data_IF_495700389986
#
_entry.id   IF_495700389986
#
_cell.length_a   1.000
_cell.length_b   1.000
_cell.length_c   1.000
_cell.angle_alpha   90.00
_cell.angle_beta   90.00
_cell.angle_gamma   90.00
#
_symmetry.space_group_name_H-M   'P 1'
#
loop_
_entity.id
_entity.type
_entity.pdbx_description
1 polymer ?
#
# COMPACT_ATOMS: atom_id res chain seq x y z
N UNK A 1 4.73 16.73 -55.09
CA UNK A 1 4.14 17.90 -53.56
C UNK A 1 4.56 17.25 -52.65
N UNK A 2 5.45 16.67 -51.75
CA UNK A 2 5.72 16.46 -50.23
C UNK A 2 4.59 16.36 -49.35
N UNK A 3 3.64 16.08 -49.12
CA UNK A 3 2.72 16.29 -48.46
C UNK A 3 3.33 16.94 -46.78
N UNK A 4 3.01 18.05 -46.54
CA UNK A 4 4.42 18.70 -44.78
C UNK A 4 3.64 17.76 -43.92
N UNK A 5 4.65 17.30 -43.71
CA UNK A 5 4.55 16.24 -42.49
C UNK A 5 4.06 16.88 -41.24
N UNK A 6 2.90 16.39 -40.36
CA UNK A 6 2.30 17.35 -39.57
C UNK A 6 3.22 17.35 -38.36
N UNK A 7 3.63 18.51 -37.88
CA UNK A 7 4.41 18.26 -37.14
C UNK A 7 3.35 19.42 -35.84
N UNK A 8 4.49 19.13 -34.29
CA UNK A 8 3.47 19.63 -32.90
C UNK A 8 2.83 18.86 -32.33
N UNK A 9 2.65 18.99 -31.23
CA UNK A 9 1.84 18.54 -30.17
C UNK A 9 1.29 16.81 -30.61
N UNK A 10 0.13 17.44 -31.09
CA UNK A 10 -0.73 15.81 -31.69
C UNK A 10 0.05 15.25 -32.68
N UNK A 11 0.74 15.69 -33.38
CA UNK A 11 1.54 14.87 -34.11
C UNK A 11 2.37 14.03 -33.71
N UNK A 12 3.46 14.78 -32.95
CA UNK A 12 3.69 13.96 -31.54
C UNK A 12 2.96 12.43 -31.09
N UNK A 13 1.49 12.69 -30.13
CA UNK A 13 0.65 12.03 -29.75
C UNK A 13 0.33 10.88 -30.64
N UNK A 14 -0.27 11.60 -31.65
CA UNK A 14 -0.80 10.68 -32.66
C UNK A 14 0.40 9.40 -33.63
N UNK A 15 1.26 9.60 -33.09
CA UNK A 15 2.51 9.10 -33.83
C UNK A 15 3.13 8.28 -32.40
N UNK A 16 2.76 8.46 -31.11
CA UNK A 16 2.92 8.01 -30.07
C UNK A 16 1.94 6.70 -29.66
N UNK A 17 0.16 6.88 -30.29
CA UNK A 17 -0.77 5.98 -30.24
C UNK A 17 -0.37 5.33 -30.91
N UNK A 18 -0.39 5.41 -32.78
CA UNK A 18 -0.14 4.40 -33.71
C UNK A 18 0.99 3.43 -33.35
N UNK A 19 2.37 3.23 -32.51
CA UNK A 19 3.18 3.15 -32.26
C UNK A 19 2.84 2.22 -31.02
N UNK A 20 1.83 2.59 -29.87
CA UNK A 20 1.81 1.94 -29.13
C UNK A 20 0.44 0.73 -29.21
N UNK A 21 -0.14 1.02 -30.29
CA UNK A 21 -1.23 0.18 -30.52
C UNK A 21 -0.63 -0.99 -31.68
N UNK A 22 0.73 -1.24 -32.42
CA UNK A 22 1.61 -2.00 -32.85
C UNK A 22 2.30 -2.49 -32.04
N UNK A 23 2.92 -1.96 -31.20
CA UNK A 23 3.93 -3.19 -29.71
C UNK A 23 3.30 -3.75 -29.13
N UNK A 24 3.19 -4.55 -28.99
CA UNK A 24 2.95 -5.70 -28.41
C UNK A 24 2.87 -5.88 -26.60
N UNK A 25 4.58 -5.39 -26.38
CA UNK A 25 4.88 -4.96 -25.29
C UNK A 25 4.68 -3.29 -23.86
N UNK A 26 4.24 -2.31 -25.66
CA UNK A 26 3.65 -1.52 -25.36
C UNK A 26 2.08 -1.91 -24.44
N UNK A 27 1.52 -2.51 -25.09
CA UNK A 27 -0.09 -2.94 -24.78
C UNK A 27 0.30 -3.41 -23.54
N UNK A 28 0.42 -4.27 -23.58
CA UNK A 28 0.67 -5.60 -22.28
C UNK A 28 1.73 -4.32 -21.12
N UNK A 29 1.91 -3.87 -21.29
CA UNK A 29 2.39 -2.75 -20.19
C UNK A 29 1.36 -2.21 -19.52
N UNK A 30 0.85 -1.17 -20.59
CA UNK A 30 -0.04 0.20 -20.59
C UNK A 30 -1.39 -0.57 -20.08
N UNK A 31 -1.96 -1.66 -20.99
CA UNK A 31 -3.45 -2.19 -20.49
C UNK A 31 -3.53 -3.39 -19.64
N UNK A 32 -2.49 -4.19 -20.05
CA UNK A 32 -2.62 -6.08 -19.85
C UNK A 32 -2.24 -6.20 -18.60
N UNK A 33 -1.11 -5.80 -18.03
CA UNK A 33 -0.42 -5.64 -16.81
C UNK A 33 -1.10 -5.01 -15.55
N UNK A 34 -1.91 -3.67 -15.55
CA UNK A 34 -2.57 -2.81 -15.03
C UNK A 34 -3.98 -3.74 -14.85
N UNK A 35 -4.31 -4.21 -15.40
CA UNK A 35 -6.17 -4.93 -15.97
C UNK A 35 -5.54 -6.13 -15.44
N UNK A 36 -4.75 -7.08 -15.62
CA UNK A 36 -4.67 -8.53 -14.73
C UNK A 36 -4.19 -8.36 -13.18
N UNK A 37 -3.14 -7.28 -13.04
CA UNK A 37 -3.20 -6.67 -11.68
C UNK A 37 -3.89 -7.04 -10.72
N UNK A 38 -5.01 -5.90 -11.30
CA UNK A 38 -6.44 -5.25 -10.91
C UNK A 38 -7.28 -6.50 -10.51
N UNK A 39 -7.88 -7.33 -11.71
CA UNK A 39 -8.47 -8.56 -11.59
C UNK A 39 -7.87 -9.31 -10.37
N UNK A 40 -6.64 -9.59 -10.49
CA UNK A 40 -6.26 -10.73 -9.83
C UNK A 40 -6.16 -9.78 -7.93
N UNK A 41 -6.30 -8.95 -7.64
CA UNK A 41 -6.29 -8.23 -6.77
C UNK A 41 -7.39 -7.85 -6.22
N UNK A 42 -8.87 -7.63 -6.70
CA UNK A 42 -10.12 -7.39 -7.18
C UNK A 42 -10.97 -9.05 -7.44
N UNK A 43 -10.43 -9.92 -7.25
CA UNK A 43 -10.37 -11.23 -6.88
C UNK A 43 -9.86 -11.76 -5.95
N UNK A 44 -8.93 -11.41 -5.49
CA UNK A 44 -8.53 -12.03 -4.03
C UNK A 44 -9.22 -11.42 -2.52
N UNK A 45 -9.30 -10.13 -2.79
CA UNK A 45 -10.01 -9.78 -1.91
C UNK A 45 -11.60 -9.48 -2.39
N UNK A 46 -12.19 -9.66 -2.93
CA UNK A 46 -13.54 -10.01 -3.13
C UNK A 46 -14.35 -10.05 -1.90
N UNK A 47 -13.74 -10.76 -0.49
CA UNK A 47 -14.28 -11.31 0.82
C UNK A 47 -13.64 -10.53 1.34
N UNK A 48 -14.21 -9.47 1.45
CA UNK A 48 -13.92 -7.94 2.53
C UNK A 48 -13.63 -7.97 4.06
N UNK A 49 -14.73 -9.04 4.49
CA UNK A 49 -14.82 -9.00 5.59
C UNK A 49 -14.22 -10.71 6.35
N UNK A 50 -13.77 -10.58 6.93
CA UNK A 50 -12.89 -12.38 7.52
C UNK A 50 -14.20 -12.76 8.53
N UNK A 51 -14.87 -13.69 7.61
CA UNK A 51 -15.41 -14.74 8.39
C UNK A 51 -14.64 -16.36 8.80
N UNK A 52 -15.52 -16.88 9.58
CA UNK A 52 -15.04 -18.31 9.82
C UNK A 52 -13.93 -18.02 10.45
N UNK A 53 -13.60 -17.50 11.58
CA UNK A 53 -11.94 -17.35 12.60
C UNK A 53 -12.47 -18.62 13.19
N UNK A 54 -11.73 -19.59 13.57
CA UNK A 54 -11.48 -20.87 14.35
C UNK A 54 -11.23 -20.19 15.63
N UNK A 55 -11.28 -20.45 16.70
CA UNK A 55 -11.61 -20.25 17.84
C UNK A 55 -12.03 -21.31 18.84
N UNK A 56 -10.78 -21.59 19.80
CA UNK A 56 -11.06 -22.14 21.11
C UNK A 56 -11.79 -22.19 22.32
N UNK A 57 -12.98 -22.68 23.08
CA UNK A 57 -13.07 -22.36 24.28
C UNK A 57 -12.52 -23.05 25.36
N UNK A 58 -12.37 -22.70 26.36
CA UNK A 58 -11.52 -23.27 27.34
C UNK A 58 -12.93 -23.11 28.75
N UNK A 59 -13.83 -23.83 29.04
CA UNK A 59 -14.35 -23.77 30.05
C UNK A 59 -14.08 -24.36 31.21
N UNK A 60 -13.72 -24.05 32.48
CA UNK A 60 -13.64 -25.03 33.79
C UNK A 60 -14.51 -24.73 34.57
N UNK A 61 -15.51 -23.70 34.62
CA UNK A 61 -16.45 -23.65 35.54
C UNK A 61 -17.76 -24.50 35.20
N UNK A 62 -17.96 -24.37 34.05
CA UNK A 62 -18.73 -25.67 33.29
C UNK A 62 -20.25 -25.06 34.41
N UNK A 63 -20.30 -23.97 34.42
CA UNK A 63 -22.03 -23.76 35.03
C UNK A 63 -22.85 -22.81 34.06
N UNK A 64 -24.13 -22.67 34.98
CA UNK A 64 -25.15 -22.21 33.96
C UNK A 64 -24.77 -20.64 33.14
N UNK A 65 -23.98 -20.06 34.46
CA UNK A 65 -23.33 -18.74 33.74
C UNK A 65 -22.52 -18.72 33.15
N UNK A 66 -21.38 -19.86 32.78
CA UNK A 66 -19.86 -20.02 31.82
C UNK A 66 -20.70 -20.46 30.91
N UNK A 67 -21.56 -21.21 30.56
CA UNK A 67 -22.27 -21.68 29.28
C UNK A 67 -23.00 -20.37 28.74
N UNK A 68 -23.53 -19.66 29.30
CA UNK A 68 -23.87 -18.11 28.56
C UNK A 68 -23.00 -17.72 28.05
N UNK A 69 -21.93 -17.18 28.30
CA UNK A 69 -20.88 -16.70 28.06
C UNK A 69 -20.57 -17.86 26.65
N UNK A 70 -19.97 -19.20 26.59
CA UNK A 70 -19.59 -19.66 25.76
C UNK A 70 -20.51 -19.39 24.93
N UNK A 71 -22.06 -19.65 25.34
CA UNK A 71 -22.80 -19.06 24.13
C UNK A 71 -23.09 -17.79 23.11
N UNK A 72 -22.87 -16.37 23.76
CA UNK A 72 -22.58 -15.62 23.38
C UNK A 72 -21.01 -15.08 22.48
N UNK A 73 -19.79 -16.09 23.20
CA UNK A 73 -18.91 -16.49 22.07
C UNK A 73 -18.94 -17.11 20.67
N UNK A 74 -19.87 -18.00 20.99
CA UNK A 74 -20.31 -18.71 20.11
C UNK A 74 -21.26 -18.29 18.50
N UNK A 75 -21.62 -17.32 18.87
CA UNK A 75 -22.80 -16.87 18.64
C UNK A 75 -22.02 -14.84 17.98
N UNK A 76 -20.74 -15.25 18.13
CA UNK A 76 -19.95 -13.99 17.92
C UNK A 76 -19.43 -13.33 16.29
N UNK A 77 -19.80 -12.57 15.83
CA UNK A 77 -20.25 -12.53 14.45
C UNK A 77 -18.52 -12.71 14.07
N UNK A 78 -18.41 -13.35 12.80
CA UNK A 78 -17.16 -13.88 12.29
C UNK A 78 -15.92 -14.82 12.95
N UNK A 79 -16.34 -15.53 14.19
CA UNK A 79 -15.87 -16.37 14.87
C UNK A 79 -16.92 -17.75 14.52
N UNK A 80 -15.83 -18.92 14.70
CA UNK A 80 -16.76 -20.00 14.79
C UNK A 80 -15.83 -21.19 15.34
N UNK A 81 -16.26 -21.34 16.55
CA UNK A 81 -16.51 -22.15 17.71
C UNK A 81 -16.19 -23.35 17.41
N UNK A 82 -14.81 -24.46 16.88
CA UNK A 82 -14.62 -25.34 16.22
C UNK A 82 -14.68 -26.31 17.00
N UNK A 83 -13.59 -26.18 18.34
CA UNK A 83 -12.98 -26.44 19.38
C UNK A 83 -13.13 -26.47 20.70
N UNK A 84 -13.49 -27.07 21.85
CA UNK A 84 -13.91 -27.26 23.26
C UNK A 84 -12.52 -27.69 24.11
N UNK A 85 -11.34 -27.39 24.25
CA UNK A 85 -10.13 -27.80 24.75
C UNK A 85 -10.61 -27.94 25.94
N UNK A 86 -10.33 -29.42 26.86
CA UNK A 86 -10.44 -29.48 27.88
C UNK A 86 -9.71 -28.41 29.13
N UNK A 87 -8.51 -28.22 28.53
CA UNK A 87 -7.83 -27.29 29.64
C UNK A 87 -6.93 -26.21 28.40
N UNK A 88 -5.99 -25.46 29.20
CA UNK A 88 -5.19 -24.37 28.60
C UNK A 88 -4.31 -24.64 27.82
N UNK A 89 -3.48 -25.38 28.21
CA UNK A 89 -2.55 -25.97 27.45
C UNK A 89 -3.01 -26.42 25.99
N UNK A 90 -3.63 -27.38 26.15
CA UNK A 90 -4.39 -27.89 24.81
C UNK A 90 -5.24 -26.55 23.76
N UNK A 91 -5.41 -25.44 24.51
CA UNK A 91 -6.10 -24.49 23.75
C UNK A 91 -4.90 -23.68 23.40
N UNK A 92 -3.82 -23.09 24.19
CA UNK A 92 -2.78 -22.80 23.48
C UNK A 92 -1.72 -23.28 22.56
N UNK A 93 -2.11 -24.83 22.70
CA UNK A 93 -1.09 -25.70 21.69
C UNK A 93 -2.18 -25.35 20.08
N UNK A 94 -3.19 -25.44 20.20
CA UNK A 94 -4.08 -25.19 18.64
C UNK A 94 -4.18 -23.72 18.30
N UNK A 95 -3.46 -22.55 19.08
CA UNK A 95 -3.56 -21.24 18.99
C UNK A 95 -1.72 -21.05 18.27
N UNK A 96 -1.07 -21.79 18.67
CA UNK A 96 0.20 -21.83 18.59
C UNK A 96 0.33 -23.09 16.85
N UNK A 97 -0.65 -23.81 17.00
CA UNK A 97 -0.19 -24.51 15.31
C UNK A 97 -0.99 -23.92 14.68
N UNK A 98 -1.78 -23.29 14.64
CA UNK A 98 -2.59 -22.59 13.50
C UNK A 98 -3.71 -22.94 13.37
N UNK A 99 -4.43 -23.74 14.41
CA UNK A 99 -5.59 -24.99 14.36
C UNK A 99 -6.95 -23.95 14.51
N UNK A 100 -6.49 -23.24 15.89
CA UNK A 100 -7.98 -21.57 16.24
C UNK A 100 -6.14 -20.56 16.31
N UNK A 101 -7.66 -19.47 14.98
CA UNK A 101 -6.76 -17.84 15.42
C UNK A 101 -7.09 -17.08 16.85
N UNK A 102 -7.32 -17.76 17.65
CA UNK A 102 -8.06 -16.95 19.13
C UNK A 102 -8.24 -18.29 20.40
N UNK A 103 -7.94 -18.25 21.92
CA UNK A 103 -8.54 -19.23 22.58
C UNK A 103 -9.57 -18.57 23.89
N UNK A 104 -10.64 -18.43 24.09
CA UNK A 104 -11.38 -18.04 25.45
C UNK A 104 -11.05 -18.65 26.67
N UNK A 105 -10.61 -18.25 27.36
CA UNK A 105 -10.45 -19.18 28.58
C UNK A 105 -11.84 -18.55 29.74
N UNK A 106 -12.54 -19.12 30.29
CA UNK A 106 -13.28 -18.91 31.47
C UNK A 106 -12.63 -19.64 32.73
N UNK A 107 -12.39 -18.95 33.76
CA UNK A 107 -11.51 -19.41 34.96
C UNK A 107 -12.80 -20.03 35.95
N UNK A 108 -12.24 -21.60 36.52
CA UNK A 108 -12.79 -22.47 37.80
C UNK A 108 -13.50 -21.03 38.29
N UNK A 109 -14.66 -21.30 39.03
CA UNK A 109 -15.52 -20.85 40.18
C UNK A 109 -16.01 -19.65 39.61
N UNK A 110 -16.35 -19.21 38.26
CA UNK A 110 -16.94 -18.54 38.00
C UNK A 110 -17.99 -17.66 38.10
N UNK A 111 -18.73 -18.68 38.16
CA UNK A 111 -20.41 -18.04 38.92
C UNK A 111 -20.36 -17.78 40.27
N UNK A 112 -19.88 -18.83 41.13
CA UNK A 112 -19.54 -18.87 42.56
C UNK A 112 -19.19 -17.42 42.62
N UNK A 113 -18.02 -16.71 42.04
CA UNK A 113 -17.26 -15.92 42.14
C UNK A 113 -17.89 -14.23 41.34
N UNK A 114 -18.78 -14.37 40.46
CA UNK A 114 -19.88 -13.59 39.93
C UNK A 114 -20.89 -13.05 41.47
N UNK A 115 -21.28 -14.66 41.93
CA UNK A 115 -22.75 -14.38 42.82
C UNK A 115 -21.89 -13.61 44.03
N UNK A 116 -21.01 -14.14 44.50
CA UNK A 116 -20.01 -13.42 45.91
C UNK A 116 -19.66 -11.97 45.69
N UNK A 117 -19.65 -11.19 44.15
CA UNK A 117 -19.46 -9.71 44.10
C UNK A 117 -18.33 -9.59 43.88
N UNK A 118 -17.60 -10.67 43.39
CA UNK A 118 -15.92 -10.61 43.00
C UNK A 118 -15.94 -10.51 41.64
N UNK A 119 -14.60 -10.18 40.96
CA UNK A 119 -14.52 -9.62 39.17
C UNK A 119 -13.42 -10.97 38.87
N UNK A 120 -13.92 -11.96 38.51
CA UNK A 120 -13.34 -12.64 38.12
C UNK A 120 -13.24 -12.49 36.39
N UNK A 121 -11.81 -13.36 35.48
CA UNK A 121 -11.75 -12.53 34.43
C UNK A 121 -11.75 -13.38 33.28
N UNK A 122 -11.98 -13.64 32.57
CA UNK A 122 -12.23 -14.14 31.24
C UNK A 122 -10.88 -13.85 30.41
N UNK A 123 -10.22 -14.75 29.84
CA UNK A 123 -8.83 -14.08 29.28
C UNK A 123 -8.78 -14.96 27.75
N UNK A 124 -8.85 -13.56 26.86
CA UNK A 124 -8.62 -14.49 25.64
C UNK A 124 -7.29 -13.84 24.98
N UNK A 125 -6.77 -15.37 24.23
CA UNK A 125 -5.89 -15.38 23.54
C UNK A 125 -5.76 -15.34 22.26
N UNK A 126 -5.06 -14.67 21.25
CA UNK A 126 -5.03 -14.38 20.15
C UNK A 126 -3.49 -14.20 19.51
N UNK A 127 -3.24 -15.00 18.07
CA UNK A 127 -2.10 -15.29 17.45
C UNK A 127 -2.06 -13.64 16.46
N UNK A 128 -1.76 -12.96 17.26
CA UNK A 128 -1.11 -11.57 16.56
C UNK A 128 -0.11 -11.37 15.48
N UNK A 129 0.72 -12.78 15.31
CA UNK A 129 1.56 -13.03 14.03
C UNK A 129 0.64 -13.00 12.74
N UNK A 130 -0.59 -13.19 13.00
CA UNK A 130 -2.28 -12.89 11.71
C UNK A 130 -2.64 -11.72 12.25
N UNK A 131 -2.03 -10.44 12.03
CA UNK A 131 -2.23 -9.33 12.70
C UNK A 131 -3.76 -8.94 12.25
N UNK A 132 -4.47 -8.81 10.74
CA UNK A 132 -5.59 -9.29 10.86
C UNK A 132 -7.03 -9.93 11.77
N UNK A 133 -6.42 -10.94 11.10
CA UNK A 133 -7.51 -11.79 11.63
C UNK A 133 -7.22 -12.46 13.40
N UNK A 134 -6.22 -11.62 13.91
CA UNK A 134 -6.70 -12.31 15.01
C UNK A 134 -6.90 -10.69 16.02
N UNK A 135 -6.68 -10.09 15.19
CA UNK A 135 -7.67 -8.41 15.43
C UNK A 135 -8.39 -8.50 15.92
N UNK A 136 -9.19 -9.00 14.47
CA UNK A 136 -10.57 -9.39 14.25
C UNK A 136 -11.77 -10.20 15.58
N UNK A 137 -10.78 -11.51 15.74
CA UNK A 137 -11.18 -12.39 16.35
C UNK A 137 -11.24 -11.92 17.94
N UNK A 138 -10.21 -11.12 18.28
CA UNK A 138 -10.06 -10.42 19.79
C UNK A 138 -11.37 -9.50 20.10
N UNK A 139 -11.31 -8.50 19.16
CA UNK A 139 -12.57 -7.42 19.26
C UNK A 139 -14.22 -8.20 19.28
N UNK A 140 -14.59 -9.18 18.05
CA UNK A 140 -15.46 -9.80 18.03
C UNK A 140 -15.78 -10.85 19.42
N UNK A 141 -14.59 -11.30 20.04
CA UNK A 141 -14.90 -11.89 21.07
C UNK A 141 -15.07 -10.67 22.71
N UNK A 142 -13.90 -9.81 22.80
CA UNK A 142 -14.78 -8.96 23.80
C UNK A 142 -15.96 -8.35 23.72
N UNK A 143 -15.81 -8.09 22.14
CA UNK A 143 -17.71 -7.55 22.48
C UNK A 143 -18.72 -8.27 22.74
N UNK A 144 -18.44 -9.76 22.08
CA UNK A 144 -19.82 -11.06 22.88
C UNK A 144 -19.90 -11.05 24.19
N UNK A 145 -18.57 -10.93 25.04
CA UNK A 145 -18.08 -11.20 26.36
C UNK A 145 -18.72 -10.19 27.45
N UNK A 146 -18.65 -8.57 26.33
CA UNK A 146 -19.40 -7.48 27.34
C UNK A 146 -21.01 -7.34 27.19
N UNK A 147 -21.08 -7.90 26.24
CA UNK A 147 -22.49 -7.68 25.87
C UNK A 147 -22.98 -9.23 26.66
N UNK A 148 -22.31 -10.30 27.03
CA UNK A 148 -23.30 -11.26 28.01
C UNK A 148 -22.95 -11.17 29.28
N UNK A 149 -21.93 -9.87 30.02
CA UNK A 149 -21.84 -9.38 31.02
C UNK A 149 -23.15 -8.34 31.06
N UNK A 150 -23.60 -7.59 30.60
CA UNK A 150 -24.38 -6.41 30.30
C UNK A 150 -25.64 -7.01 30.82
N UNK A 151 -25.50 -8.83 30.28
CA UNK A 151 -27.41 -9.05 30.36
C UNK A 151 -27.48 -10.44 31.51
N UNK A 152 -25.96 -9.80 32.42
CA UNK A 152 -25.69 -11.01 33.94
C UNK A 152 -27.29 -10.23 35.07
N UNK A 153 -27.64 -10.66 35.44
CA UNK A 153 -28.97 -10.87 36.16
C UNK A 153 -28.16 -9.18 37.70
N UNK A 154 -28.00 -8.10 37.46
CA UNK A 154 -27.77 -7.41 38.67
C UNK A 154 -27.73 -7.89 39.92
N UNK A 155 -27.06 -8.84 40.39
CA UNK A 155 -27.38 -9.00 42.13
C UNK A 155 -27.99 -8.00 43.23
N UNK A 156 -29.00 -7.77 44.42
CA UNK A 156 -29.07 -7.03 45.12
C UNK A 156 -28.02 -6.57 45.63
N UNK A 157 -28.12 -5.49 45.48
CA UNK A 157 -26.93 -3.86 46.24
C UNK A 157 -27.16 -4.40 47.62
N UNK A 158 -25.97 -4.19 48.00
CA UNK A 158 -25.66 -4.09 49.42
C UNK A 158 -25.96 -2.80 49.37
N UNK A 159 -26.07 -2.31 50.25
CA UNK A 159 -26.20 -0.58 50.62
C UNK A 159 -25.27 0.12 51.45
N UNK A 160 -24.10 -0.09 50.08
CA UNK A 160 -22.81 1.07 50.59
C UNK A 160 -22.66 1.50 49.40
N UNK A 161 -22.12 2.76 49.20
CA UNK A 161 -21.65 3.40 48.01
C UNK A 161 -20.06 2.44 47.16
N UNK A 162 -20.77 1.95 46.48
CA UNK A 162 -19.87 1.12 45.40
C UNK A 162 -19.66 2.07 43.93
N UNK A 163 -18.83 2.60 43.56
CA UNK A 163 -18.61 3.18 42.38
C UNK A 163 -19.26 2.32 41.00
N UNK A 164 -19.97 3.06 40.26
CA UNK A 164 -20.34 2.80 39.27
C UNK A 164 -19.75 1.65 38.08
N UNK A 165 -19.99 0.92 37.74
CA UNK A 165 -19.27 0.42 36.56
C UNK A 165 -18.61 1.43 35.41
N UNK A 166 -17.51 1.63 35.50
CA UNK A 166 -17.24 2.78 34.54
C UNK A 166 -17.48 1.50 33.08
N UNK A 167 -18.04 2.92 32.06
CA UNK A 167 -18.36 2.16 31.02
C UNK A 167 -17.37 2.48 29.63
N UNK A 168 -15.84 1.59 29.43
CA UNK A 168 -15.37 2.40 28.76
C UNK A 168 -16.49 2.25 26.90
N UNK A 169 -16.33 3.04 26.93
CA UNK A 169 -17.04 3.13 25.14
C UNK A 169 -15.96 3.43 24.18
N UNK A 170 -15.71 2.89 22.88
CA UNK A 170 -14.72 2.65 22.36
C UNK A 170 -15.05 2.57 20.73
N UNK A 171 -15.07 4.13 20.12
CA UNK A 171 -15.18 4.75 18.89
C UNK A 171 -14.38 4.38 17.68
N UNK A 172 -14.60 3.58 17.12
CA UNK A 172 -13.22 3.52 15.98
C UNK A 172 -13.99 4.65 14.78
N UNK A 173 -13.09 5.09 14.73
CA UNK A 173 -13.17 6.65 13.94
C UNK A 173 -13.33 6.27 11.99
N UNK A 174 -12.54 5.57 12.27
CA UNK A 174 -12.24 4.91 10.53
C UNK A 174 -11.96 3.72 10.39
N UNK A 175 -12.55 2.94 9.33
CA UNK A 175 -12.67 1.69 9.13
C UNK A 175 -13.44 0.46 10.25
N UNK A 176 -14.65 1.11 10.51
CA UNK A 176 -15.20 0.38 11.59
C UNK A 176 -15.45 -1.26 11.65
N UNK A 177 -15.62 -1.43 9.97
CA UNK A 177 -16.09 -3.38 10.16
C UNK A 177 -14.62 -3.47 9.89
N UNK A 178 -13.61 -3.14 9.89
CA UNK A 178 -12.32 -3.78 9.91
C UNK A 178 -12.62 -3.99 8.14
N UNK A 179 -13.22 -3.81 6.86
CA UNK A 179 -13.05 -4.15 5.50
C UNK A 179 -11.60 -3.57 5.18
N UNK A 180 -11.59 -5.10 5.00
CA UNK A 180 -9.76 -5.19 4.23
C UNK A 180 -10.04 -4.43 3.02
N UNK A 181 -10.92 -4.31 1.91
CA UNK A 181 -11.01 -3.90 0.53
C UNK A 181 -10.82 -2.07 0.80
N UNK A 182 -11.42 -1.59 2.04
CA UNK A 182 -11.34 -0.48 2.17
C UNK A 182 -9.88 0.46 2.35
N UNK A 183 -9.41 -1.02 2.72
CA UNK A 183 -7.85 -0.45 3.97
C UNK A 183 -6.50 -1.01 2.57
N UNK A 184 -6.75 -1.74 2.13
CA UNK A 184 -5.59 -2.56 1.08
C UNK A 184 -5.95 -2.40 -0.53
N UNK A 185 -7.50 -2.02 -0.94
CA UNK A 185 -7.40 -2.06 -1.78
C UNK A 185 -7.51 -0.34 -2.84
N UNK A 186 -7.48 0.45 -1.79
CA UNK A 186 -7.25 1.82 -1.61
C UNK A 186 -5.76 2.07 -1.91
N UNK A 187 -5.01 1.57 -1.53
CA UNK A 187 -3.58 1.88 -0.55
C UNK A 187 -2.82 1.16 -2.26
N UNK A 188 -2.80 -0.23 -2.43
CA UNK A 188 -2.32 -0.91 -3.28
C UNK A 188 -2.79 -0.77 -4.94
N UNK A 189 -3.85 -0.53 -5.28
CA UNK A 189 -3.90 -0.32 -6.66
C UNK A 189 -3.63 0.77 -7.41
N UNK A 190 -3.00 1.95 -6.44
CA UNK A 190 -2.51 2.89 -7.01
C UNK A 190 -0.82 2.86 -7.04
N UNK A 191 -0.81 1.98 -5.74
CA UNK A 191 1.08 1.37 -5.77
C UNK A 191 1.45 0.65 -6.86
N UNK A 192 0.49 -0.48 -7.04
CA UNK A 192 0.94 -1.00 -7.99
C UNK A 192 0.97 -0.06 -9.27
N UNK A 193 -0.12 1.05 -9.77
CA UNK A 193 -0.52 1.66 -10.97
C UNK A 193 1.11 2.57 -11.18
N UNK A 194 1.63 3.18 -9.97
CA UNK A 194 2.86 4.05 -10.34
C UNK A 194 3.94 3.53 -10.68
N UNK A 195 4.47 1.64 -10.38
CA UNK A 195 5.46 1.30 -11.28
C UNK A 195 5.16 0.91 -12.47
N UNK A 196 3.89 0.52 -13.05
CA UNK A 196 3.36 0.36 -14.25
C UNK A 196 3.38 2.11 -14.58
N UNK A 197 3.10 2.82 -14.67
CA UNK A 197 3.22 4.17 -14.94
C UNK A 197 4.53 4.72 -15.29
N UNK A 198 5.69 4.25 -14.38
CA UNK A 198 6.90 5.01 -14.05
C UNK A 198 7.73 4.06 -15.16
N UNK A 199 6.98 2.65 -15.38
CA UNK A 199 8.15 1.82 -16.60
C UNK A 199 7.42 2.04 -17.81
N UNK A 200 5.98 3.07 -17.96
CA UNK A 200 5.47 2.90 -19.21
C UNK A 200 6.09 4.23 -19.84
N UNK A 201 6.69 5.14 -18.75
CA UNK A 201 7.50 6.51 -19.30
C UNK A 201 8.21 6.05 -19.48
N UNK A 202 9.04 5.46 -18.90
CA UNK A 202 10.35 5.09 -19.46
C UNK A 202 10.49 3.99 -20.78
N UNK A 203 10.11 3.35 -20.88
CA UNK A 203 9.65 2.54 -22.29
C UNK A 203 9.42 3.22 -23.78
N UNK A 204 8.37 4.39 -23.52
CA UNK A 204 7.95 5.05 -24.33
C UNK A 204 9.16 6.08 -24.69
N UNK A 205 9.99 5.93 -23.76
CA UNK A 205 10.97 7.70 -24.28
C UNK A 205 12.06 6.80 -24.58
N UNK A 206 12.04 5.67 -24.16
CA UNK A 206 13.58 4.42 -24.00
C UNK A 206 13.35 3.61 -25.41
N UNK A 207 12.56 2.96 -26.26
CA UNK A 207 12.42 3.16 -27.49
C UNK A 207 13.06 3.94 -28.17
N UNK A 208 12.98 4.85 -28.45
CA UNK A 208 13.41 6.15 -29.07
C UNK A 208 15.50 5.92 -28.77
N UNK A 209 15.91 5.45 -27.90
CA UNK A 209 17.65 4.91 -28.01
C UNK A 209 17.72 3.88 -28.45
N UNK A 210 16.75 2.99 -29.12
CA UNK A 210 17.09 1.14 -29.44
C UNK A 210 16.06 0.85 -30.60
N UNK A 211 14.53 0.71 -30.46
CA UNK A 211 13.93 0.42 -31.46
C UNK A 211 13.33 1.25 -32.30
N UNK A 212 13.57 2.68 -32.27
CA UNK A 212 13.09 3.83 -32.87
C UNK A 212 14.41 4.81 -32.86
N UNK A 213 13.42 6.21 -33.95
CA UNK A 213 14.40 6.99 -33.81
C UNK A 213 14.38 8.61 -33.13
N UNK A 214 14.87 8.77 -31.86
CA UNK A 214 15.21 10.09 -32.00
C UNK A 214 15.05 11.26 -32.24
N UNK A 215 15.86 11.31 -33.57
CA UNK A 215 15.41 12.50 -34.65
C UNK A 215 14.45 12.62 -35.16
N UNK A 216 13.84 11.22 -35.54
CA UNK A 216 11.82 11.52 -35.75
C UNK A 216 11.31 11.77 -35.10
N UNK A 217 11.59 11.60 -33.91
CA UNK A 217 10.59 12.10 -32.75
C UNK A 217 10.78 13.40 -32.65
N UNK A 218 12.15 14.09 -32.78
CA UNK A 218 12.26 15.83 -32.47
C UNK A 218 11.73 16.70 -33.85
N UNK A 219 12.27 15.64 -34.63
CA UNK A 219 11.55 16.80 -36.03
C UNK A 219 10.14 16.55 -36.10
N UNK A 220 9.13 15.13 -35.88
CA UNK A 220 7.49 15.79 -35.58
C UNK A 220 7.31 16.38 -34.46
N UNK A 221 8.06 16.93 -33.35
CA UNK A 221 7.85 17.63 -32.56
C UNK A 221 8.31 19.45 -33.16
N UNK A 222 8.75 19.48 -34.41
CA UNK A 222 9.08 20.91 -35.08
C UNK A 222 10.73 21.24 -34.18
N UNK A 223 11.04 20.63 -33.61
CA UNK A 223 12.46 20.61 -32.76
C UNK A 223 12.43 21.02 -31.58
N UNK A 224 11.13 21.29 -30.82
CA UNK A 224 11.04 21.61 -29.92
C UNK A 224 11.05 20.17 -28.37
N UNK A 225 11.97 20.85 -27.52
CA UNK A 225 12.06 19.18 -26.54
C UNK A 225 10.87 19.43 -25.34
N UNK A 226 10.11 20.74 -25.55
CA UNK A 226 9.05 20.63 -24.38
C UNK A 226 7.54 19.68 -25.43
N UNK A 227 7.87 20.01 -26.72
CA UNK A 227 6.51 19.77 -27.64
C UNK A 227 6.64 17.97 -27.66
N UNK A 228 8.22 17.60 -27.84
CA UNK A 228 8.73 16.25 -28.16
C UNK A 228 8.07 15.53 -26.45
N UNK A 229 8.02 15.89 -25.55
CA UNK A 229 8.37 15.39 -24.39
C UNK A 229 6.44 15.26 -23.86
N UNK A 230 5.89 16.24 -23.66
CA UNK A 230 4.48 16.75 -23.43
C UNK A 230 3.75 15.55 -24.47
N UNK A 231 3.80 15.79 -25.94
CA UNK A 231 3.30 15.08 -26.99
C UNK A 231 3.54 13.44 -26.25
N UNK A 232 4.71 13.14 -25.91
CA UNK A 232 4.56 11.61 -26.00
C UNK A 232 4.48 11.19 -24.69
N UNK A 233 4.43 11.72 -23.41
CA UNK A 233 3.49 11.50 -22.37
C UNK A 233 2.29 11.56 -22.11
N UNK A 234 1.94 12.66 -23.10
CA UNK A 234 0.30 12.86 -22.92
C UNK A 234 -1.26 11.54 -22.85
N UNK A 235 -0.77 10.91 -24.07
CA UNK A 235 -1.53 9.63 -24.34
C UNK A 235 -1.33 8.47 -22.78
N UNK A 236 -0.39 8.43 -22.64
CA UNK A 236 -0.10 7.81 -20.95
C UNK A 236 -1.30 8.12 -19.92
N UNK A 237 -0.79 9.71 -19.88
CA UNK A 237 -1.26 10.43 -18.58
C UNK A 237 -2.75 10.20 -18.90
N UNK A 238 -3.64 10.04 -20.29
CA UNK A 238 -4.64 9.86 -20.57
C UNK A 238 -5.50 8.71 -20.12
N UNK A 239 -4.41 7.45 -20.54
CA UNK A 239 -4.54 6.37 -20.18
C UNK A 239 -5.08 5.88 -19.01
N UNK A 240 -3.96 5.88 -18.20
CA UNK A 240 -3.68 6.30 -16.25
C UNK A 240 -4.45 6.85 -15.47
N UNK A 241 -4.82 8.02 -15.93
CA UNK A 241 -6.34 9.44 -15.20
C UNK A 241 -7.29 8.00 -15.96
N UNK A 242 -7.88 7.38 -16.77
CA UNK A 242 -8.88 6.75 -17.13
C UNK A 242 -9.12 5.38 -16.08
N UNK A 243 -7.75 4.82 -15.84
CA UNK A 243 -7.88 3.54 -14.80
C UNK A 243 -7.77 4.18 -13.39
N UNK A 244 -7.11 4.89 -13.17
CA UNK A 244 -7.47 5.66 -11.79
C UNK A 244 -8.89 6.24 -11.80
N UNK A 245 -9.70 6.32 -12.38
CA UNK A 245 -11.25 6.75 -12.43
C UNK A 245 -12.18 5.83 -12.59
N UNK A 246 -11.48 4.70 -12.93
CA UNK A 246 -12.55 3.39 -13.40
C UNK A 246 -12.24 2.49 -12.13
N UNK A 247 -10.45 2.77 -11.34
CA UNK A 247 -10.34 2.01 -10.08
C UNK A 247 -11.28 2.92 -9.19
N UNK A 248 -10.99 3.85 -9.62
CA UNK A 248 -12.11 4.82 -7.73
C UNK A 248 -13.65 3.76 -8.48
N UNK A 249 -14.01 4.47 -9.52
CA UNK A 249 -15.19 4.21 -9.62
C UNK A 249 -15.98 2.28 -9.14
N UNK A 250 -14.66 1.31 -9.52
CA UNK A 250 -14.76 0.22 -8.58
C UNK A 250 -14.91 0.03 -7.24
N UNK A 251 -13.90 0.84 -6.70
CA UNK A 251 -13.94 0.81 -5.11
C UNK A 251 -15.24 1.53 -4.42
N UNK A 252 -15.59 2.66 -5.07
CA UNK A 252 -16.74 3.29 -4.40
C UNK A 252 -18.29 2.97 -5.01
N UNK A 253 -18.24 2.46 -6.16
CA UNK A 253 -19.53 1.91 -6.69
C UNK A 253 -19.93 0.48 -6.46
N UNK A 254 -18.98 -0.29 -6.82
CA UNK A 254 -19.21 -1.82 -6.89
C UNK A 254 -18.74 -2.42 -5.15
N UNK A 255 -17.90 -1.80 -4.88
CA UNK A 255 -17.61 -2.12 -3.45
C UNK A 255 -18.50 -0.87 -2.78
N UNK A 256 -18.63 -0.38 -2.78
CA UNK A 256 -19.85 0.47 -2.10
C UNK A 256 -19.01 1.37 -0.76
N UNK A 257 -17.44 1.25 -0.87
CA UNK A 257 -16.79 1.87 -0.11
C UNK A 257 -17.34 3.43 0.00
N UNK A 258 -17.25 4.13 1.09
CA UNK A 258 -17.82 5.42 1.09
C UNK A 258 -16.60 6.01 1.34
N UNK A 259 -16.56 7.16 0.16
CA UNK A 259 -15.75 8.19 -0.18
C UNK A 259 -16.22 9.66 1.22
N UNK A 260 -15.16 10.14 1.69
CA UNK A 260 -15.62 11.07 2.71
C UNK A 260 -15.67 12.45 2.31
N UNK A 261 -14.54 12.69 1.53
CA UNK A 261 -13.34 14.24 1.33
C UNK A 261 -14.08 15.01 0.37
N UNK A 262 -13.25 15.45 -0.91
CA UNK A 262 -13.13 15.74 -1.74
C UNK A 262 -12.43 14.93 -2.75
N UNK A 263 -13.77 14.63 -3.92
CA UNK A 263 -13.17 13.58 -4.86
C UNK A 263 -11.85 14.34 -5.89
N UNK A 264 -12.39 16.10 -6.01
CA UNK A 264 -11.60 16.66 -7.18
C UNK A 264 -10.38 16.82 -6.93
N UNK A 265 -10.09 16.93 -5.61
CA UNK A 265 -8.42 17.03 -4.54
C UNK A 265 -8.05 16.04 -5.15
N UNK A 266 -8.50 14.33 -4.54
CA UNK A 266 -8.14 12.90 -5.00
C UNK A 266 -7.62 13.33 -6.39
N UNK A 267 -8.74 13.73 -7.71
CA UNK A 267 -8.44 13.32 -9.16
C UNK A 267 -6.97 14.21 -9.44
N UNK A 268 -6.97 15.61 -9.04
CA UNK A 268 -5.81 16.55 -9.17
C UNK A 268 -4.29 15.97 -8.91
N UNK A 269 -4.52 14.99 -7.16
CA UNK A 269 -3.57 14.55 -6.58
C UNK A 269 -3.29 13.18 -7.90
N UNK A 270 -4.50 12.54 -7.74
CA UNK A 270 -3.63 11.47 -9.48
C UNK A 270 -3.00 11.90 -10.86
N UNK A 271 -3.53 13.07 -11.18
CA UNK A 271 -2.69 13.37 -12.06
C UNK A 271 -2.07 14.17 -12.06
N UNK A 272 -1.35 15.01 -10.74
CA UNK A 272 0.20 14.66 -10.20
C UNK A 272 0.82 13.52 -10.21
N UNK A 273 0.72 12.98 -9.65
CA UNK A 273 1.15 11.20 -9.21
C UNK A 273 1.70 10.74 -10.64
N UNK A 274 0.98 10.82 -11.79
CA UNK A 274 0.80 10.52 -13.34
C UNK A 274 1.92 10.84 -13.59
N UNK A 275 2.08 12.13 -13.79
CA UNK A 275 2.64 13.20 -14.38
C UNK A 275 4.03 12.82 -13.88
N UNK A 276 4.39 12.46 -12.32
CA UNK A 276 5.74 12.96 -11.72
C UNK A 276 6.08 11.44 -11.96
N UNK A 277 5.38 9.84 -11.67
CA UNK A 277 6.22 9.18 -12.29
C UNK A 277 6.35 8.55 -13.29
N UNK A 278 5.43 9.23 -15.03
CA UNK A 278 5.68 9.20 -16.37
C UNK A 278 7.29 9.98 -16.25
N UNK A 279 7.31 11.28 -16.08
CA UNK A 279 8.31 11.95 -16.23
C UNK A 279 9.75 11.22 -15.24
N UNK A 280 9.70 10.90 -14.20
CA UNK A 280 10.96 10.11 -13.13
C UNK A 280 11.47 8.77 -14.31
N UNK A 281 9.79 8.30 -15.29
CA UNK A 281 10.73 6.78 -15.99
C UNK A 281 11.26 7.47 -17.02
N UNK A 282 11.06 8.48 -17.72
CA UNK A 282 11.30 9.40 -18.51
C UNK A 282 12.84 9.67 -18.61
N UNK A 283 12.68 10.68 -17.32
CA UNK A 283 14.26 10.90 -16.94
C UNK A 283 15.19 9.87 -16.81
N UNK A 284 15.62 8.65 -15.77
CA UNK A 284 16.34 7.82 -16.66
C UNK A 284 16.43 7.14 -17.76
N UNK A 285 15.64 7.16 -18.71
CA UNK A 285 15.72 6.55 -19.47
C UNK A 285 16.87 7.68 -20.28
N UNK A 286 16.31 9.05 -20.16
CA UNK A 286 17.11 10.25 -21.08
C UNK A 286 18.54 10.39 -20.10
N UNK A 287 18.62 10.07 -18.79
CA UNK A 287 20.48 10.08 -18.39
C UNK A 287 21.07 8.45 -18.68
N UNK A 288 20.32 7.61 -19.16
CA UNK A 288 20.93 6.44 -19.35
C UNK A 288 21.19 6.03 -20.41
N UNK A 289 20.32 6.25 -21.32
CA UNK A 289 20.35 6.37 -23.19
C UNK A 289 20.26 5.03 -23.34
N UNK A 290 19.84 3.80 -22.59
CA UNK A 290 20.06 2.61 -22.70
C UNK A 290 18.73 1.79 -22.17
N UNK A 291 18.00 0.76 -22.93
CA UNK A 291 16.38 0.54 -22.44
C UNK A 291 16.72 -0.13 -21.04
N UNK A 292 17.17 -1.25 -20.89
CA UNK A 292 17.40 -2.09 -19.70
C UNK A 292 17.92 -1.39 -18.61
N UNK A 293 18.72 -0.61 -18.63
CA UNK A 293 19.92 0.08 -17.92
C UNK A 293 18.96 1.19 -17.24
N UNK A 294 18.27 2.12 -17.87
CA UNK A 294 16.91 2.94 -17.36
C UNK A 294 15.71 2.60 -16.93
N UNK A 295 15.23 1.12 -17.58
CA UNK A 295 13.91 0.56 -16.76
C UNK A 295 14.57 -0.09 -15.46
N UNK A 296 15.76 -0.53 -15.04
CA UNK A 296 16.86 -1.04 -13.95
C UNK A 296 16.26 0.20 -12.99
N UNK A 297 16.64 1.27 -13.40
CA UNK A 297 16.72 2.48 -12.31
C UNK A 297 15.65 2.75 -11.91
N UNK A 298 14.59 3.00 -12.86
CA UNK A 298 13.26 3.03 -12.45
C UNK A 298 12.53 2.08 -11.65
N UNK A 299 12.88 0.46 -11.74
CA UNK A 299 12.57 -0.39 -10.85
C UNK A 299 12.94 0.15 -8.98
N UNK A 300 14.28 0.41 -9.58
CA UNK A 300 14.80 0.92 -8.13
C UNK A 300 14.18 2.06 -7.24
N UNK A 301 13.94 2.72 -8.08
CA UNK A 301 13.59 4.10 -7.54
C UNK A 301 12.14 3.96 -6.94
N UNK A 302 11.43 3.10 -7.73
CA UNK A 302 9.56 2.98 -7.19
C UNK A 302 9.45 1.61 -6.81
N UNK A 303 10.51 0.33 -6.62
CA UNK A 303 9.98 -0.61 -5.77
C UNK A 303 9.89 -0.70 -4.63
N UNK A 304 10.91 -0.02 -3.60
CA UNK A 304 10.88 0.29 -2.50
C UNK A 304 9.52 0.99 -2.18
N UNK A 305 8.94 2.22 -2.90
CA UNK A 305 8.07 3.41 -2.52
C UNK A 305 7.12 2.82 -1.53
N UNK A 306 6.36 1.63 -1.87
CA UNK A 306 4.88 1.03 -0.69
C UNK A 306 5.61 1.38 0.89
N UNK A 307 6.43 0.59 1.25
CA UNK A 307 7.14 0.61 2.59
C UNK A 307 7.35 1.96 3.28
N UNK A 308 7.70 2.84 2.31
CA UNK A 308 8.33 4.54 2.54
C UNK A 308 6.66 5.56 2.26
N UNK A 309 5.55 4.74 1.94
CA UNK A 309 4.68 5.81 1.48
C UNK A 309 3.44 5.62 2.68
N UNK A 310 3.97 5.28 4.10
CA UNK A 310 3.28 4.95 5.11
C UNK A 310 2.05 4.33 5.49
N UNK A 311 2.08 3.70 4.39
CA UNK A 311 0.71 2.41 4.37
C UNK A 311 0.72 1.64 5.11
N UNK A 312 2.03 0.37 5.36
CA UNK A 312 1.99 -0.94 6.20
C UNK A 312 2.73 -0.36 7.59
N UNK A 313 3.96 0.29 7.44
CA UNK A 313 4.39 1.49 8.61
C UNK A 313 4.03 2.31 8.76
N UNK A 314 3.85 3.57 9.89
CA UNK A 314 3.61 4.50 10.32
C UNK A 314 5.01 5.71 9.96
N UNK A 315 5.16 6.08 9.14
CA UNK A 315 5.73 7.29 9.01
C UNK A 315 6.80 7.93 10.36
N UNK A 316 6.12 8.02 11.07
CA UNK A 316 6.15 8.22 12.35
C UNK A 316 7.12 7.43 13.12
N UNK A 317 7.57 6.27 13.13
CA UNK A 317 7.75 4.85 13.55
C UNK A 317 9.05 4.86 12.38
N UNK A 318 9.74 5.27 11.20
CA UNK A 318 10.42 4.95 10.11
C UNK A 318 11.84 6.14 10.94
N UNK A 319 13.17 5.41 10.59
CA UNK A 319 14.12 6.11 10.93
C UNK A 319 14.50 7.37 9.64
N UNK A 320 15.18 8.08 10.32
CA UNK A 320 15.42 9.52 8.95
C UNK A 320 16.00 9.55 8.16
N UNK A 321 16.80 8.42 7.53
CA UNK A 321 16.74 7.80 6.04
C UNK A 321 15.66 7.55 5.57
N UNK A 322 14.52 6.60 5.73
CA UNK A 322 13.25 5.84 5.45
C UNK A 322 12.57 7.37 5.21
N UNK A 323 12.42 8.53 6.14
CA UNK A 323 11.71 9.13 6.26
C UNK A 323 12.05 10.28 5.22
N UNK A 324 13.15 10.88 4.81
CA UNK A 324 13.86 11.47 3.91
C UNK A 324 13.75 11.07 2.57
N UNK A 325 14.19 9.52 2.38
CA UNK A 325 13.88 8.98 0.88
C UNK A 325 12.60 9.06 0.80
N UNK A 326 11.17 8.78 1.58
CA UNK A 326 9.76 8.57 1.61
C UNK A 326 9.46 10.04 1.01
N UNK A 327 10.23 11.38 1.58
CA UNK A 327 9.82 12.69 1.00
C UNK A 327 9.91 12.71 -0.58
N UNK A 328 11.50 12.26 -1.25
CA UNK A 328 11.41 11.99 -2.88
C UNK A 328 10.39 11.35 -3.27
N UNK A 329 9.48 10.43 -2.81
CA UNK A 329 8.75 9.76 -3.45
C UNK A 329 7.31 10.20 -3.55
N UNK A 330 6.79 10.71 -5.56
CA UNK A 330 5.14 11.04 -5.36
C UNK A 330 4.26 10.32 -4.78
N UNK A 331 4.88 8.72 -4.57
CA UNK A 331 3.77 7.91 -3.93
C UNK A 331 3.24 8.33 -2.71
N UNK A 332 4.35 8.27 -1.89
CA UNK A 332 4.05 9.11 -0.30
C UNK A 332 3.06 10.04 -0.03
N UNK A 333 3.07 11.23 -0.83
CA UNK A 333 1.87 12.40 -1.04
C UNK A 333 1.19 11.67 -1.37
N UNK A 334 0.90 10.92 -2.13
CA UNK A 334 -0.80 11.13 -3.10
C UNK A 334 -1.32 9.79 -2.05
N UNK A 335 -0.49 8.92 -1.40
CA UNK A 335 -1.75 8.11 -0.92
C UNK A 335 -1.68 9.04 0.93
N UNK A 336 -1.22 9.96 1.47
CA UNK A 336 -1.42 10.96 2.06
C UNK A 336 -2.91 11.93 1.75
N UNK A 337 -2.41 12.57 0.59
CA UNK A 337 -3.95 13.01 0.33
C UNK A 337 -5.05 11.84 -0.05
N UNK A 338 -4.68 10.60 -0.65
CA UNK A 338 -5.98 9.43 -0.70
C UNK A 338 -6.28 9.35 0.64
N UNK A 339 -5.68 9.31 1.53
CA UNK A 339 -6.19 9.15 2.85
C UNK A 339 -6.89 9.67 3.60
N UNK A 340 -5.85 11.01 3.61
CA UNK A 340 -6.73 12.14 4.14
C UNK A 340 -8.48 12.39 3.62
N UNK A 341 -8.61 12.09 2.71
CA UNK A 341 -10.22 12.47 2.05
C UNK A 341 -11.11 11.65 1.52
N UNK A 342 -10.41 10.39 0.55
CA UNK A 342 -11.26 9.45 0.79
C UNK A 342 -11.67 8.04 2.17
N UNK A 343 -10.52 8.36 3.18
CA UNK A 343 -10.92 7.09 4.21
C UNK A 343 -11.26 8.48 5.11
N UNK A 344 -10.44 9.17 5.93
CA UNK A 344 -10.58 10.05 6.81
C UNK A 344 -11.77 11.11 6.62
N UNK A 345 -12.25 11.90 5.47
CA UNK A 345 -12.47 13.13 5.38
C UNK A 345 -12.02 14.48 6.36
N UNK A 346 -11.04 14.72 6.50
CA UNK A 346 -10.98 15.74 6.96
C UNK A 346 -10.96 16.42 6.35
N UNK A 347 -10.64 17.79 7.17
CA UNK A 347 -11.11 19.73 5.71
C UNK A 347 -9.45 19.42 4.94
N UNK A 348 -9.87 19.69 3.88
CA UNK A 348 -8.74 19.93 2.65
C UNK A 348 -7.74 20.98 3.10
N UNK A 349 -8.02 21.81 3.83
CA UNK A 349 -6.22 22.63 4.83
C UNK A 349 -5.32 21.64 5.33
N UNK A 350 -5.89 20.30 5.46
CA UNK A 350 -5.05 19.28 6.67
C UNK A 350 -4.12 18.31 5.05
N UNK A 351 -5.29 18.30 3.86
CA UNK A 351 -4.23 17.86 2.66
C UNK A 351 -3.85 18.99 1.58
N UNK A 352 -3.69 19.99 2.01
CA UNK A 352 -2.62 20.90 1.16
C UNK A 352 -1.04 20.64 1.31
N UNK A 353 -0.56 20.39 2.05
CA UNK A 353 0.88 20.19 2.29
C UNK A 353 0.94 18.90 1.51
N UNK A 354 0.80 17.95 1.84
CA UNK A 354 1.05 16.97 0.99
C UNK A 354 0.96 17.17 -0.77
N UNK A 355 -0.25 17.52 -1.14
CA UNK A 355 -1.10 17.72 -2.33
C UNK A 355 0.55 19.07 -3.16
N UNK A 356 0.65 19.94 -2.07
CA UNK A 356 2.07 20.53 -2.90
C UNK A 356 3.04 20.54 -2.80
N UNK A 357 3.35 19.56 -1.90
CA UNK A 357 4.44 18.56 -1.66
C UNK A 357 4.60 17.67 -3.46
N UNK A 358 3.28 16.87 -3.54
CA UNK A 358 3.78 16.41 -4.75
C UNK A 358 3.72 16.73 -6.03
N UNK A 359 2.80 18.24 -5.90
CA UNK A 359 3.03 19.16 -7.35
C UNK A 359 4.14 19.41 -7.78
N UNK A 360 5.09 20.15 -6.45
CA UNK A 360 6.62 20.42 -6.42
C UNK A 360 7.62 18.99 -7.03
N UNK A 361 7.57 17.81 -6.31
CA UNK A 361 8.02 16.65 -6.94
C UNK A 361 7.42 16.54 -8.89
N UNK A 362 6.28 16.43 -8.98
CA UNK A 362 5.88 16.60 -10.38
C UNK A 362 6.62 17.45 -11.25
N UNK A 363 6.42 18.75 -10.72
CA UNK A 363 6.92 20.12 -11.61
C UNK A 363 8.45 19.16 -11.93
N UNK A 364 9.15 19.40 -10.62
CA UNK A 364 10.38 18.77 -10.52
C UNK A 364 11.18 17.59 -11.31
N UNK A 365 10.61 16.47 -11.87
CA UNK A 365 10.86 15.63 -12.71
C UNK A 365 10.41 15.93 -13.84
N UNK A 366 9.58 16.57 -13.67
CA UNK A 366 9.22 16.79 -15.63
C UNK A 366 10.41 17.57 -15.84
N UNK A 367 10.27 18.84 -15.07
CA UNK A 367 11.58 19.99 -15.47
C UNK A 367 13.04 19.11 -15.80
N UNK A 368 13.27 18.38 -14.93
CA UNK A 368 14.73 17.51 -15.02
C UNK A 368 14.42 16.69 -16.03
N UNK A 369 13.46 16.02 -16.42
CA UNK A 369 13.52 15.15 -17.97
C UNK A 369 13.27 16.31 -18.96
N UNK A 370 12.48 17.50 -19.01
CA UNK A 370 12.59 17.90 -19.97
C UNK A 370 13.99 18.88 -20.37
N UNK A 371 15.06 19.27 -18.85
CA UNK A 371 15.88 19.83 -19.31
C UNK A 371 17.06 18.76 -19.89
N UNK A 372 16.93 17.90 -19.37
CA UNK A 372 18.09 16.70 -19.94
C UNK A 372 17.83 16.23 -21.58
N UNK A 373 16.24 16.15 -22.02
CA UNK A 373 16.12 16.24 -23.29
C UNK A 373 16.49 17.09 -24.03
N UNK A 374 16.32 18.41 -23.77
CA UNK A 374 16.66 19.54 -24.25
C UNK A 374 18.36 19.67 -24.36
N UNK A 375 18.96 19.32 -23.61
CA UNK A 375 20.53 18.79 -23.61
C UNK A 375 20.93 17.65 -24.75
N UNK A 376 20.31 17.29 -25.13
CA UNK A 376 20.59 15.71 -25.99
C UNK A 376 19.88 16.25 -27.44
N UNK A 377 19.26 16.91 -27.44
CA UNK A 377 18.42 17.76 -28.75
C UNK A 377 19.56 18.48 -29.35
N UNK A 378 20.12 19.62 -28.51
CA UNK A 378 21.18 20.53 -29.16
C UNK A 378 23.10 19.57 -29.34
N UNK A 379 22.79 18.40 -28.97
CA UNK A 379 24.08 17.57 -29.38
C UNK A 379 24.01 17.00 -30.68
N UNK A 380 24.75 16.89 -31.85
CA UNK A 380 24.75 16.14 -33.04
C UNK A 380 24.77 14.53 -31.94
N UNK A 381 23.45 13.76 -32.92
CA UNK A 381 23.34 12.09 -32.69
C UNK A 381 24.60 11.52 -33.21
N UNK A 382 24.88 10.62 -32.21
CA UNK A 382 25.84 9.80 -32.64
C UNK A 382 25.16 9.18 -34.05
N UNK A 383 25.97 8.96 -35.01
CA UNK A 383 25.39 8.09 -36.64
C UNK A 383 25.22 6.68 -35.56
N UNK A 384 24.53 5.65 -36.39
CA UNK A 384 24.14 4.56 -35.53
C UNK A 384 25.18 3.29 -36.05
N UNK A 385 25.95 3.22 -35.00
CA UNK A 385 27.17 2.46 -35.16
C UNK A 385 25.92 0.47 -35.71
N UNK A 386 26.76 0.21 -36.67
CA UNK A 386 25.56 -0.94 -38.08
C UNK A 386 25.66 -1.96 -37.14
N UNK A 387 24.38 -2.67 -37.00
CA UNK A 387 24.02 -3.46 -35.96
C UNK A 387 24.72 -4.49 -36.59
N UNK A 388 25.82 -5.45 -35.65
CA UNK A 388 26.87 -6.66 -35.99
C UNK A 388 25.34 -7.67 -36.21
N UNK A 389 25.39 -8.23 -37.47
CA UNK A 389 24.21 -9.27 -37.83
C UNK A 389 24.98 -10.13 -36.74
N UNK A 390 23.38 -10.86 -35.92
CA UNK A 390 23.41 -12.03 -35.55
C UNK A 390 24.14 -13.18 -35.99
N UNK A 391 25.53 -14.28 -36.11
CA UNK A 391 26.05 -14.98 -36.26
C UNK A 391 24.60 -15.99 -36.01
N UNK A 392 24.43 -16.90 -37.12
CA UNK A 392 23.75 -17.76 -37.30
C UNK A 392 24.54 -19.12 -37.23
N UNK A 393 25.11 -19.46 -35.83
CA UNK A 393 25.59 -20.85 -35.84
C UNK A 393 24.83 -21.91 -35.40
N UNK A 394 24.57 -23.04 -35.90
CA UNK A 394 24.06 -24.18 -36.25
C UNK A 394 23.62 -24.59 -34.47
N UNK A 395 22.80 -25.95 -34.74
CA UNK A 395 22.07 -26.36 -33.47
C UNK A 395 22.71 -26.15 -32.34
N UNK A 396 22.05 -25.22 -31.64
CA UNK A 396 22.74 -24.81 -30.33
C UNK A 396 21.47 -25.98 -29.51
N UNK A 397 22.70 -26.79 -28.62
CA UNK A 397 22.36 -27.57 -27.65
C UNK A 397 21.58 -26.72 -26.27
N UNK A 398 20.52 -27.02 -25.62
CA UNK A 398 20.11 -26.41 -24.58
C UNK A 398 21.22 -25.27 -23.87
N UNK A 399 21.89 -26.18 -23.39
CA UNK A 399 23.25 -26.25 -22.45
C UNK A 399 24.00 -25.08 -23.07
N UNK A 400 24.50 -25.18 -24.33
CA UNK A 400 24.92 -23.73 -24.99
C UNK A 400 24.32 -22.48 -25.18
N UNK A 401 23.02 -22.80 -25.53
CA UNK A 401 22.11 -21.67 -25.29
C UNK A 401 22.20 -20.90 -23.92
N UNK A 402 21.79 -21.52 -23.27
CA UNK A 402 22.46 -21.31 -21.29
C UNK A 402 23.51 -20.47 -21.23
N UNK A 403 25.07 -21.08 -21.35
CA UNK A 403 26.10 -20.89 -21.04
C UNK A 403 25.86 -19.53 -22.10
N UNK A 404 25.41 -19.29 -23.12
CA UNK A 404 25.39 -18.06 -23.85
C UNK A 404 25.14 -16.70 -23.57
N UNK A 405 23.81 -17.13 -22.95
CA UNK A 405 22.57 -16.32 -22.61
C UNK A 405 23.67 -15.53 -21.07
N UNK A 406 23.77 -16.46 -20.72
CA UNK A 406 24.44 -16.13 -19.46
C UNK A 406 25.62 -15.63 -19.80
N UNK A 407 26.62 -15.80 -20.04
CA UNK A 407 28.15 -15.18 -20.31
C UNK A 407 27.43 -13.54 -21.09
N UNK A 408 26.30 -13.24 -21.78
CA UNK A 408 25.72 -12.36 -21.99
C UNK A 408 25.37 -11.04 -20.94
N UNK A 409 24.48 -11.90 -20.25
CA UNK A 409 24.18 -11.31 -19.16
C UNK A 409 25.22 -11.05 -18.13
N UNK A 410 26.09 -11.21 -18.06
CA UNK A 410 27.21 -10.60 -17.24
C UNK A 410 27.94 -10.13 -18.34
N UNK A 411 28.03 -9.38 -19.23
CA UNK A 411 28.92 -8.96 -20.01
C UNK A 411 27.93 -7.71 -20.46
N UNK A 412 26.63 -7.58 -20.29
CA UNK A 412 26.26 -6.56 -20.49
C UNK A 412 25.84 -5.61 -18.80
N UNK A 413 26.56 -4.24 -18.94
CA UNK A 413 26.52 -3.66 -17.56
C UNK A 413 25.09 -3.29 -16.87
N UNK A 414 24.05 -3.07 -18.23
CA UNK A 414 22.59 -2.92 -17.44
C UNK A 414 21.85 -4.12 -16.73
N UNK A 415 21.56 -5.76 -18.05
CA UNK A 415 21.44 -6.85 -17.20
C UNK A 415 21.97 -7.12 -16.34
N UNK A 416 23.87 -7.02 -15.66
CA UNK A 416 24.65 -7.49 -14.77
C UNK A 416 24.12 -6.46 -13.45
N UNK A 417 23.81 -5.35 -13.93
CA UNK A 417 23.32 -3.94 -12.96
C UNK A 417 22.45 -4.58 -12.23
N UNK A 418 21.10 -5.10 -13.24
CA UNK A 418 19.90 -5.67 -12.75
C UNK A 418 19.57 -6.58 -11.93
N UNK A 419 20.14 -7.94 -12.08
CA UNK A 419 20.14 -9.04 -11.22
C UNK A 419 21.29 -9.48 -10.33
N UNK A 420 22.05 -8.75 -10.27
CA UNK A 420 23.07 -8.76 -9.28
C UNK A 420 23.38 -7.44 -8.13
N UNK A 421 23.23 -6.75 -8.88
CA UNK A 421 23.53 -5.39 -8.24
C UNK A 421 22.29 -4.63 -7.43
N UNK A 422 20.79 -4.72 -8.21
CA UNK A 422 19.62 -4.78 -8.02
C UNK A 422 19.13 -5.06 -6.46
N UNK A 423 18.87 -7.21 -6.49
CA UNK A 423 18.84 -7.12 -5.28
C UNK A 423 19.71 -6.88 -4.22
N UNK A 424 21.29 -6.93 -4.43
CA UNK A 424 21.88 -6.13 -3.25
C UNK A 424 21.07 -4.95 -2.31
N UNK A 425 21.18 -4.13 -3.30
CA UNK A 425 20.65 -2.80 -3.28
C UNK A 425 19.30 -2.69 -2.40
N UNK A 426 18.49 -3.56 -2.82
CA UNK A 426 17.20 -3.90 -2.50
C UNK A 426 17.13 -4.49 -1.31
N UNK A 427 18.00 -5.39 -1.12
CA UNK A 427 18.17 -6.12 -0.10
C UNK A 427 18.31 -4.81 1.25
N UNK A 428 19.72 -4.22 1.29
CA UNK A 428 19.88 -2.74 1.99
C UNK A 428 19.08 -1.91 1.95
N UNK A 429 17.92 -1.98 1.10
CA UNK A 429 17.01 -0.73 1.15
C UNK A 429 15.93 -0.91 1.15
N UNK A 430 15.38 -1.88 1.15
CA UNK A 430 13.84 -2.11 1.42
C UNK A 430 13.31 -2.49 3.31
N UNK A 431 14.23 -2.74 4.20
CA UNK A 431 14.44 -3.04 5.35
C UNK A 431 14.41 -1.48 6.09
N UNK A 432 14.96 -0.64 5.88
CA UNK A 432 14.65 0.50 6.12
C UNK A 432 13.62 0.94 7.14
N UNK A 433 12.85 1.50 6.39
CA UNK A 433 11.95 1.71 7.49
C UNK A 433 10.86 1.34 8.13
N UNK A 434 11.42 -0.45 8.77
CA UNK A 434 11.00 -1.38 9.83
C UNK A 434 12.05 -1.05 10.55
N UNK A 435 13.38 -0.90 10.48
CA UNK A 435 14.73 -1.05 11.38
C UNK A 435 13.78 -0.26 12.74
N UNK A 436 13.45 0.41 12.66
CA UNK A 436 13.11 1.09 14.42
C UNK A 436 12.00 -0.02 14.81
N UNK A 437 11.49 -1.18 14.59
CA UNK A 437 10.44 -2.36 15.31
C UNK A 437 9.61 -2.09 16.21
N UNK A 438 9.44 -0.89 16.95
CA UNK A 438 8.68 -0.64 18.14
C UNK A 438 8.57 0.84 17.51
N UNK A 439 7.08 1.35 17.52
CA UNK A 439 6.65 2.77 17.49
C UNK A 439 6.83 3.22 19.07
N UNK A 440 7.35 4.41 19.09
CA UNK A 440 7.28 5.76 20.55
C UNK A 440 6.84 6.82 19.98
N UNK A 441 6.23 7.39 21.33
CA UNK A 441 6.45 8.49 20.89
C UNK A 441 4.61 8.94 20.37
N UNK A 442 3.79 7.60 20.11
CA UNK A 442 2.14 8.04 19.37
C UNK A 442 1.65 9.28 19.90
N UNK A 443 1.32 10.14 19.58
CA UNK A 443 0.36 11.50 20.15
C UNK A 443 -1.12 11.15 20.29
N UNK A 444 -1.18 11.28 21.74
CA UNK A 444 -2.08 10.42 22.28
C UNK A 444 -3.19 11.79 22.72
N UNK A 445 -4.51 12.44 22.31
CA UNK A 445 -4.89 13.56 22.92
C UNK A 445 -5.53 12.86 23.83
N UNK A 446 -5.71 13.45 25.29
CA UNK A 446 -6.33 13.24 26.80
C UNK A 446 -7.35 14.14 26.70
N UNK A 447 -8.67 14.33 27.02
CA UNK A 447 -9.74 15.38 27.59
C UNK A 447 -10.27 14.45 28.76
N UNK A 448 -9.95 15.37 29.67
CA UNK A 448 -10.51 15.69 30.82
C UNK A 448 -11.52 16.44 30.83
N UNK A 449 -13.22 15.99 31.27
CA UNK A 449 -14.27 16.57 31.37
C UNK A 449 -14.65 17.08 32.94
N UNK A 450 -13.83 16.32 33.62
CA UNK A 450 -14.02 16.56 35.03
C UNK A 450 -13.57 16.85 35.67
N UNK A 451 -12.28 17.49 35.46
CA UNK A 451 -11.15 18.64 35.93
C UNK A 451 -10.53 18.18 37.22
N UNK A 452 -11.13 16.82 37.95
CA UNK A 452 -10.86 17.02 39.37
C UNK A 452 -9.22 16.07 39.50
N UNK A 453 -8.63 16.12 40.64
CA UNK A 453 -7.65 15.72 40.90
C UNK A 453 -7.38 14.46 40.49
N UNK A 454 -8.18 13.22 40.63
CA UNK A 454 -8.04 12.08 40.63
C UNK A 454 -8.08 11.42 38.98
N UNK A 455 -8.71 12.39 38.12
CA UNK A 455 -8.84 12.50 36.73
C UNK A 455 -7.57 12.63 36.20
N UNK A 456 -6.79 13.87 36.68
CA UNK A 456 -5.36 14.54 36.17
C UNK A 456 -4.43 13.89 37.03
N UNK A 457 -3.94 12.42 37.82
CA UNK A 457 -3.43 11.74 37.79
C UNK A 457 -3.41 10.11 37.12
N UNK A 458 -4.84 10.11 36.30
CA UNK A 458 -5.00 9.25 35.17
C UNK A 458 -4.33 9.51 34.34
N UNK A 459 -4.58 11.15 33.60
CA UNK A 459 -4.01 11.64 32.03
C UNK A 459 -2.41 11.74 32.46
N UNK A 460 -1.58 11.75 33.47
CA UNK A 460 -0.37 12.16 34.19
C UNK A 460 -0.04 10.61 33.55
N UNK A 461 -0.62 9.74 33.98
CA UNK A 461 -0.09 8.06 33.71
C UNK A 461 -0.25 7.82 32.14
N UNK A 462 -1.01 8.39 31.17
CA UNK A 462 -0.95 8.23 29.92
C UNK A 462 0.26 8.92 29.61
N UNK A 463 0.72 9.98 30.02
CA UNK A 463 2.19 10.36 29.22
C UNK A 463 3.22 9.17 30.16
N UNK A 464 3.81 8.82 28.88
CA UNK A 464 5.15 7.78 29.74
C UNK A 464 6.10 8.70 30.53
N UNK A 465 6.40 7.93 31.70
CA UNK A 465 7.33 8.87 32.57
C UNK A 465 8.55 8.85 31.72
N UNK A 466 8.96 10.26 31.99
CA UNK A 466 10.16 11.11 31.00
C UNK A 466 11.28 10.40 31.17
N UNK A 467 11.82 9.51 32.03
CA UNK A 467 13.09 8.22 31.98
C UNK A 467 13.16 7.70 30.61
N UNK A 468 12.27 7.20 30.02
CA UNK A 468 12.52 6.73 28.87
C UNK A 468 12.88 7.59 27.17
N UNK A 469 13.72 8.74 27.73
CA UNK A 469 14.23 9.03 26.67
C UNK A 469 15.52 8.59 25.90
#
# INVERSE_FOLDING_TARGET
MTAAQPRGLVAVAAREVLWMWRDNVALLLVVGIPLLAFSLLAATFGNAVIRNLHVDVVDQDRSRTSMTFAQAISAAPGVNVDRRSFDLSGAMHAVRSGEAIAAVYIPKDLERDIMAGRRPQIVVFFNKQYFTPGNVASSSLQSAVSAAIADLPRGAASPGFRPGLLVVEQYVLTNPTLNYAQFLLRAILPTVLHVVVAIAGGYAVGSEFGSRSMSEWLATAGGSSLTALVGKLLPYLAIFLLMMAVVLGIIHGLYEIPFRGNPVLVAAAACLLIIAYLSVGALFQLLVRNLASGLSLTGIFCSPAFGYAGVGFQILAMNTFAQSWGMLLPLRWYIQVLFDQAARGVPEQDSITPFMALGALAALYFLFSWLRLRAIANRPLPTAEEAVEPRRSGSISVARALADEYGRVLRDRGAFGLIVLGPIIYGLFYPQPYVGQLIRNIPIAVVDDDHRPVAAGSAERVRLPAGWR
#
